data_IF_636967709166
#
_entry.id   IF_636967709166
#
_cell.length_a   1.000
_cell.length_b   1.000
_cell.length_c   1.000
_cell.angle_alpha   90.00
_cell.angle_beta   90.00
_cell.angle_gamma   90.00
#
_symmetry.space_group_name_H-M   'P 1'
#
loop_
_entity.id
_entity.type
_entity.pdbx_description
1 polymer ?
#
# COMPACT_ATOMS: atom_id res chain seq x y z
N UNK A 1 3.43 -9.96 16.21
CA UNK A 1 3.94 -8.36 16.22
C UNK A 1 3.21 -8.58 17.71
N UNK A 2 3.41 -7.08 17.96
CA UNK A 2 3.21 -6.88 19.71
C UNK A 2 1.89 -6.64 19.83
N UNK A 3 0.70 -7.39 19.78
CA UNK A 3 -0.82 -7.09 20.34
C UNK A 3 -1.79 -5.90 19.78
N UNK A 4 -1.22 -5.55 18.73
CA UNK A 4 -2.10 -4.06 18.11
C UNK A 4 -1.62 -2.70 19.44
N UNK A 5 -0.73 -2.70 19.95
CA UNK A 5 -1.01 -1.45 20.84
C UNK A 5 0.50 -1.19 20.62
N UNK A 6 0.08 0.41 20.18
CA UNK A 6 1.48 1.41 19.77
C UNK A 6 1.73 2.40 20.38
N UNK A 7 3.17 2.59 21.01
CA UNK A 7 3.69 3.37 21.52
C UNK A 7 3.45 5.03 20.69
N UNK A 8 3.67 5.85 21.73
CA UNK A 8 3.70 7.47 20.86
C UNK A 8 5.09 7.10 20.12
N UNK A 9 6.35 6.62 20.63
CA UNK A 9 7.51 6.95 19.64
C UNK A 9 7.08 6.10 18.05
N UNK A 10 6.43 5.03 18.01
CA UNK A 10 6.52 4.03 17.08
C UNK A 10 5.16 4.99 16.02
N UNK A 11 4.11 5.47 16.56
CA UNK A 11 3.41 6.44 15.56
C UNK A 11 4.11 7.87 15.14
N UNK A 12 5.20 8.23 16.05
CA UNK A 12 6.09 9.45 15.94
C UNK A 12 6.55 8.95 14.39
N UNK A 13 7.55 7.87 14.77
CA UNK A 13 8.55 7.71 13.07
C UNK A 13 7.93 6.91 12.32
N UNK A 14 6.25 6.30 11.98
CA UNK A 14 5.76 6.38 11.49
C UNK A 14 5.41 7.42 10.31
N UNK A 15 4.83 8.48 11.08
CA UNK A 15 4.32 9.58 10.15
C UNK A 15 5.80 9.98 10.04
N UNK A 16 7.04 10.02 10.68
CA UNK A 16 7.87 10.77 9.84
C UNK A 16 8.14 10.07 8.98
N UNK A 17 8.18 8.79 8.30
CA UNK A 17 8.42 8.11 7.43
C UNK A 17 7.51 8.65 6.48
N UNK A 18 6.38 8.69 6.79
CA UNK A 18 4.81 9.09 5.54
C UNK A 18 5.93 10.16 5.43
N UNK A 19 5.79 11.40 5.75
CA UNK A 19 6.04 12.93 5.64
C UNK A 19 7.31 12.73 4.62
N UNK A 20 8.44 11.82 5.13
CA UNK A 20 10.20 11.85 4.40
C UNK A 20 9.81 11.49 2.86
N UNK A 21 8.92 10.27 2.47
CA UNK A 21 8.48 9.83 1.73
C UNK A 21 7.77 10.59 0.76
N UNK A 22 6.69 11.59 1.25
CA UNK A 22 6.03 12.44 0.16
C UNK A 22 6.83 13.65 0.11
N UNK A 23 8.07 14.25 0.73
CA UNK A 23 8.82 15.29 0.64
C UNK A 23 9.89 14.75 -0.18
N UNK A 24 10.56 13.45 -0.19
CA UNK A 24 11.87 13.21 -0.47
C UNK A 24 11.63 11.97 -1.78
N UNK A 25 10.32 11.43 -2.16
CA UNK A 25 10.30 10.24 -2.62
C UNK A 25 10.84 10.28 -4.25
N UNK A 26 9.99 11.40 -5.02
CA UNK A 26 9.83 11.97 -6.66
C UNK A 26 11.82 12.47 -6.55
N UNK A 27 12.19 13.40 -5.32
CA UNK A 27 13.53 13.10 -5.67
C UNK A 27 14.57 12.50 -5.69
N UNK A 28 14.44 11.69 -4.95
CA UNK A 28 15.55 10.52 -4.54
C UNK A 28 15.16 9.03 -5.61
N UNK A 29 14.23 9.24 -6.29
CA UNK A 29 13.82 8.40 -7.50
C UNK A 29 14.42 9.07 -8.17
N UNK A 30 14.44 10.43 -8.96
CA UNK A 30 14.86 10.89 -10.14
C UNK A 30 16.83 11.18 -9.83
N UNK A 31 17.28 10.79 -8.29
CA UNK A 31 18.64 10.89 -8.46
C UNK A 31 19.09 9.74 -8.87
N UNK A 32 17.91 8.88 -8.19
CA UNK A 32 19.12 6.77 -8.43
C UNK A 32 18.75 6.46 -10.03
N UNK A 33 17.78 6.86 -10.67
CA UNK A 33 17.60 6.94 -11.99
C UNK A 33 19.05 7.81 -12.39
N UNK A 34 19.91 8.55 -12.47
CA UNK A 34 21.08 9.35 -12.97
C UNK A 34 22.23 8.88 -11.98
N UNK A 35 21.62 7.99 -11.27
CA UNK A 35 22.59 6.98 -10.32
C UNK A 35 23.94 7.92 -9.78
N UNK A 36 23.33 8.98 -9.33
CA UNK A 36 23.52 10.23 -8.14
C UNK A 36 23.11 9.93 -6.93
N UNK A 37 23.90 9.73 -5.54
CA UNK A 37 23.17 10.21 -4.23
C UNK A 37 23.30 11.25 -3.89
N UNK A 38 22.27 12.33 -3.54
CA UNK A 38 21.63 12.95 -2.89
C UNK A 38 21.17 13.13 -1.51
N UNK A 39 21.17 14.29 -0.59
CA UNK A 39 20.30 14.35 0.89
C UNK A 39 18.68 13.56 0.54
N UNK A 40 18.47 13.63 -0.78
CA UNK A 40 16.91 13.26 -0.62
C UNK A 40 16.65 11.53 -0.74
N UNK A 41 17.77 11.02 -1.22
CA UNK A 41 18.32 9.50 -1.40
C UNK A 41 18.60 9.17 -0.18
N UNK A 42 19.52 9.75 1.01
CA UNK A 42 20.08 9.28 2.42
C UNK A 42 18.54 8.92 3.02
N UNK A 43 17.97 10.30 2.91
CA UNK A 43 16.65 10.35 3.71
C UNK A 43 15.44 9.00 4.08
N UNK A 44 15.14 8.27 1.93
CA UNK A 44 14.87 7.89 1.74
C UNK A 44 14.96 6.45 1.93
N UNK A 45 16.39 6.51 1.93
CA UNK A 45 16.90 5.40 2.15
C UNK A 45 16.81 4.80 3.85
N UNK A 46 16.65 5.99 4.56
CA UNK A 46 16.61 5.61 5.93
C UNK A 46 15.42 5.74 6.47
N UNK A 47 14.13 6.41 5.24
CA UNK A 47 12.75 5.97 5.36
C UNK A 47 12.07 4.18 5.24
N UNK A 48 12.86 3.77 4.14
CA UNK A 48 12.31 3.15 3.63
C UNK A 48 13.06 1.81 4.50
N UNK A 49 14.22 1.70 5.30
CA UNK A 49 15.00 1.07 6.15
C UNK A 49 14.14 0.71 7.52
N UNK A 50 15.00 2.22 8.57
CA UNK A 50 14.53 2.10 9.57
C UNK A 50 13.52 3.09 10.36
N UNK A 51 13.25 3.87 9.65
CA UNK A 51 11.27 4.34 10.21
C UNK A 51 10.33 3.57 9.78
N UNK A 52 10.17 3.04 8.47
CA UNK A 52 9.45 1.74 8.26
C UNK A 52 9.51 1.05 8.68
N UNK A 53 10.52 0.22 9.12
CA UNK A 53 11.16 -1.11 10.16
C UNK A 53 10.19 -0.55 11.73
N UNK A 54 10.90 0.32 12.23
CA UNK A 54 10.53 0.28 13.58
C UNK A 54 9.14 0.53 13.37
N UNK A 55 8.73 1.50 12.58
CA UNK A 55 7.11 2.34 12.51
C UNK A 55 6.39 0.77 11.95
N UNK A 56 6.56 -0.08 11.52
CA UNK A 56 5.06 -0.98 11.39
C UNK A 56 5.65 -2.24 12.63
N UNK A 57 7.38 -2.35 12.78
CA UNK A 57 7.16 -3.34 13.62
C UNK A 57 6.57 -3.38 15.46
N UNK A 58 6.42 -2.12 15.70
CA UNK A 58 6.43 -1.37 16.97
C UNK A 58 4.96 -1.19 16.74
N UNK A 59 3.93 -1.00 15.79
CA UNK A 59 2.69 0.01 15.42
C UNK A 59 2.07 -1.48 15.04
N UNK A 60 2.25 -1.89 14.18
CA UNK A 60 0.97 -3.13 13.78
C UNK A 60 1.43 -2.94 12.23
N UNK A 61 0.58 -3.97 11.48
CA UNK A 61 0.00 -4.08 10.09
C UNK A 61 -1.21 -4.34 10.19
N UNK A 62 -1.81 -4.46 8.97
CA UNK A 62 -3.86 -4.02 8.85
C UNK A 62 -3.62 -4.59 7.24
N UNK A 63 -4.53 -3.95 6.60
CA UNK A 63 -5.99 -4.55 5.59
C UNK A 63 -4.54 -4.26 4.43
N UNK A 64 -3.51 -3.26 4.56
CA UNK A 64 -2.84 -3.03 3.31
C UNK A 64 -1.72 -4.57 2.98
N UNK A 65 -1.11 -5.04 4.07
CA UNK A 65 -0.25 -6.21 3.88
C UNK A 65 -0.99 -6.90 4.12
N UNK A 66 -1.65 -6.97 4.91
CA UNK A 66 -3.34 -8.55 4.53
C UNK A 66 -3.56 -8.62 2.77
N UNK A 67 -4.28 -7.08 2.13
CA UNK A 67 -4.33 -7.77 0.46
C UNK A 67 -2.85 -8.09 0.00
N UNK A 68 -1.70 -7.73 -0.05
CA UNK A 68 -0.54 -8.09 -0.08
C UNK A 68 -0.68 -9.65 -0.22
N UNK A 69 -1.08 -9.94 0.91
CA UNK A 69 -0.60 -11.31 1.49
C UNK A 69 -1.70 -12.49 0.23
N UNK A 70 -3.17 -12.08 0.25
CA UNK A 70 -4.12 -12.39 -0.99
C UNK A 70 -3.73 -12.48 -2.27
N UNK A 71 -3.57 -10.66 -2.80
CA UNK A 71 -2.68 -10.87 -4.06
C UNK A 71 -1.47 -11.83 -4.33
N UNK A 72 -0.49 -12.48 -3.27
CA UNK A 72 0.08 -13.33 -4.14
C UNK A 72 0.01 -15.11 -4.13
N UNK A 73 -1.49 -15.00 -3.74
CA UNK A 73 -2.33 -16.35 -4.01
C UNK A 73 -2.59 -16.34 -5.86
N UNK A 74 -2.49 -15.17 -6.14
CA UNK A 74 -3.06 -14.92 -8.00
C UNK A 74 -1.34 -14.62 -8.66
N UNK A 75 -1.24 -16.04 -9.49
CA UNK A 75 0.01 -16.09 -10.27
C UNK A 75 0.52 -14.90 -11.20
N UNK A 76 -0.13 -14.05 -11.72
CA UNK A 76 -0.53 -13.05 -12.55
C UNK A 76 0.40 -12.23 -11.52
N UNK A 77 0.45 -12.05 -10.28
CA UNK A 77 0.86 -10.60 -9.46
C UNK A 77 2.46 -11.48 -8.84
N UNK A 78 2.77 -12.71 -9.50
CA UNK A 78 4.16 -13.19 -8.86
C UNK A 78 5.61 -12.61 -9.33
N UNK A 79 5.12 -11.65 -10.31
CA UNK A 79 6.27 -10.95 -10.96
C UNK A 79 6.72 -9.69 -10.11
N UNK A 80 5.95 -9.22 -9.31
CA UNK A 80 5.70 -7.84 -8.99
C UNK A 80 6.41 -8.13 -7.25
N UNK A 81 7.23 -6.88 -7.70
CA UNK A 81 7.88 -6.77 -5.82
C UNK A 81 7.05 -6.65 -4.58
N UNK A 82 7.21 -6.90 -3.77
CA UNK A 82 6.59 -6.77 -2.59
C UNK A 82 5.92 -5.07 -2.38
N UNK A 83 6.78 -4.35 -2.86
CA UNK A 83 6.60 -3.01 -2.49
C UNK A 83 4.77 -2.19 -3.23
N UNK A 84 5.49 -3.11 -4.82
CA UNK A 84 4.68 -2.47 -5.77
C UNK A 84 2.91 -3.20 -5.11
N UNK A 85 2.96 -4.18 -4.97
CA UNK A 85 1.64 -5.06 -4.49
C UNK A 85 1.09 -4.53 -2.67
N UNK A 86 2.22 -3.82 -1.92
CA UNK A 86 1.59 -2.92 -0.87
C UNK A 86 1.12 -1.88 -1.42
N UNK A 87 1.68 -0.73 -2.02
CA UNK A 87 1.04 0.30 -2.63
C UNK A 87 -0.29 0.19 -3.25
N UNK A 88 -0.84 -0.80 -4.08
CA UNK A 88 -1.98 -0.74 -4.32
C UNK A 88 -3.02 -1.61 -2.65
N UNK A 89 -2.60 -2.42 -2.24
CA UNK A 89 -3.34 -2.92 -0.98
C UNK A 89 -3.46 -1.55 -0.53
N UNK A 90 -2.78 -0.29 0.37
CA UNK A 90 -2.69 0.48 0.76
C UNK A 90 -3.48 1.15 0.21
N UNK A 91 -3.84 1.69 -1.08
CA UNK A 91 -5.09 2.53 -1.13
C UNK A 91 -5.91 1.80 -1.26
N UNK A 92 -6.62 0.12 -1.37
CA UNK A 92 -7.49 -0.36 -1.09
C UNK A 92 -7.94 -0.01 0.53
N UNK A 93 -6.84 -0.03 1.56
CA UNK A 93 -6.94 0.35 2.74
C UNK A 93 -7.66 1.03 3.38
N UNK A 94 -7.37 2.63 2.04
CA UNK A 94 -7.80 3.83 2.37
C UNK A 94 -9.28 3.70 2.17
N UNK A 95 -9.58 3.16 0.69
CA UNK A 95 -11.08 2.80 0.82
C UNK A 95 -11.99 2.29 1.45
N UNK A 96 -11.32 1.15 2.20
CA UNK A 96 -12.10 0.38 3.30
C UNK A 96 -12.30 1.46 4.62
N UNK A 97 -11.32 2.22 4.90
CA UNK A 97 -11.43 3.18 5.61
C UNK A 97 -12.37 4.54 5.80
N UNK A 98 -12.73 4.50 4.39
CA UNK A 98 -13.46 5.78 3.63
C UNK A 98 -12.99 6.95 3.58
N UNK A 99 -11.20 6.86 3.64
CA UNK A 99 -10.90 8.07 4.05
C UNK A 99 -11.17 9.52 2.82
N UNK A 100 -10.95 10.78 2.76
CA UNK A 100 -11.78 11.38 2.57
C UNK A 100 -10.85 11.75 1.41
N UNK A 101 -11.41 11.93 -0.33
CA UNK A 101 -11.38 12.03 -1.40
C UNK A 101 -9.64 12.61 -2.33
N UNK A 102 -9.84 13.53 -1.52
CA UNK A 102 -8.28 14.24 -1.36
C UNK A 102 -7.34 14.04 -0.57
N UNK A 103 -7.15 12.99 0.09
CA UNK A 103 -6.53 12.13 1.03
C UNK A 103 -6.06 11.34 0.43
N UNK A 104 -7.18 10.21 -0.72
CA UNK A 104 -6.85 8.95 -1.29
C UNK A 104 -6.26 9.62 -2.82
N UNK A 105 -7.00 11.13 -3.52
CA UNK A 105 -5.91 11.57 -4.52
C UNK A 105 -4.58 11.84 -4.27
N UNK A 106 -4.15 12.46 -3.23
CA UNK A 106 -2.78 12.64 -3.09
C UNK A 106 -1.57 11.19 -3.09
N UNK A 107 -2.22 10.40 -2.24
CA UNK A 107 -1.31 9.07 -1.45
C UNK A 107 -1.47 8.59 -3.67
N UNK A 108 -2.57 8.46 -3.88
CA UNK A 108 -2.64 7.60 -5.07
C UNK A 108 -1.73 8.64 -6.47
N UNK A 109 -1.72 9.81 -6.39
CA UNK A 109 -0.75 10.52 -7.58
C UNK A 109 0.73 10.68 -6.90
N UNK A 110 0.94 10.67 -5.54
CA UNK A 110 2.32 9.94 -5.22
C UNK A 110 2.94 8.63 -5.37
N UNK A 111 2.25 7.65 -5.10
CA UNK A 111 2.58 6.32 -6.26
C UNK A 111 2.75 6.14 -7.06
N UNK A 112 1.58 7.37 -8.05
CA UNK A 112 2.34 7.36 -9.50
C UNK A 112 3.35 8.22 -9.55
N UNK A 113 3.33 8.95 -9.68
CA UNK A 113 4.87 9.82 -9.77
C UNK A 113 5.81 9.01 -9.69
N UNK A 114 6.21 8.29 -8.08
CA UNK A 114 7.18 7.04 -7.82
C UNK A 114 6.98 6.15 -8.74
N UNK A 115 6.26 5.54 -9.87
CA UNK A 115 6.22 5.02 -10.75
C UNK A 115 5.85 3.16 -9.89
N UNK A 116 4.86 3.47 -8.99
CA UNK A 116 4.18 2.64 -8.05
C UNK A 116 2.65 2.15 -8.61
N UNK A 117 2.42 0.97 -9.04
CA UNK A 117 1.29 0.41 -9.41
C UNK A 117 -0.11 0.79 -8.37
N UNK A 118 -0.99 1.07 -9.16
CA UNK A 118 -2.30 1.91 -8.53
C UNK A 118 -3.47 0.78 -9.21
N UNK A 119 -3.76 0.86 -10.31
CA UNK A 119 -4.42 0.14 -10.92
C UNK A 119 -4.52 -1.34 -11.35
N UNK A 120 -5.41 -2.52 -11.44
CA UNK A 120 -4.96 -3.40 -11.23
C UNK A 120 -4.60 -3.95 -12.56
N UNK A 121 -4.55 -2.82 -13.72
CA UNK A 121 -4.39 -3.41 -14.99
C UNK A 121 -2.60 -3.22 -14.81
N UNK A 122 -2.01 -2.35 -14.16
CA UNK A 122 -0.59 -2.29 -13.51
C UNK A 122 -0.25 -3.61 -13.02
N UNK A 123 -0.94 -3.95 -12.15
CA UNK A 123 -0.90 -5.30 -10.60
C UNK A 123 -1.12 -6.81 -12.33
N UNK A 124 -1.00 -6.33 -13.66
CA UNK A 124 -1.17 -7.36 -14.35
C UNK A 124 -2.39 -8.23 -14.18
N UNK A 125 -3.40 -7.72 -13.38
CA UNK A 125 -4.61 -8.22 -13.19
C UNK A 125 -6.29 -7.63 -14.58
N UNK A 126 -5.63 -7.03 -15.68
CA UNK A 126 -6.34 -6.18 -16.85
C UNK A 126 -7.36 -7.62 -17.30
N UNK A 127 -8.46 -7.37 -16.61
CA UNK A 127 -9.64 -8.66 -17.43
C UNK A 127 -9.73 -9.99 -16.63
N UNK A 128 -9.03 -9.71 -15.34
CA UNK A 128 -9.01 -11.21 -14.49
C UNK A 128 -10.62 -11.06 -14.04
N UNK A 129 -11.18 -12.65 -14.32
CA UNK A 129 -12.42 -12.74 -13.15
C UNK A 129 -12.31 -12.51 -12.01
N UNK A 130 -13.90 -11.79 -11.61
CA UNK A 130 -14.09 -11.47 -10.50
C UNK A 130 -14.19 -12.29 -9.33
N UNK A 131 -13.84 -13.95 -9.81
CA UNK A 131 -14.13 -14.66 -8.81
C UNK A 131 -12.71 -15.27 -8.67
N UNK A 132 -11.57 -14.86 -9.57
CA UNK A 132 -9.98 -14.72 -9.46
C UNK A 132 -9.64 -13.81 -8.21
N UNK A 133 -10.66 -12.47 -8.29
CA UNK A 133 -10.24 -11.33 -7.58
C UNK A 133 -10.92 -11.76 -6.00
N UNK A 134 -11.61 -12.62 -6.15
CA UNK A 134 -12.39 -12.93 -5.11
C UNK A 134 -11.89 -13.75 -3.98
N UNK A 135 -10.90 -14.75 -4.67
CA UNK A 135 -9.43 -16.05 -3.73
C UNK A 135 -9.06 -14.74 -3.39
N UNK A 136 -8.46 -13.79 -4.27
CA UNK A 136 -7.22 -12.85 -3.41
C UNK A 136 -7.64 -12.15 -2.08
N UNK A 137 -9.14 -11.67 -2.12
CA UNK A 137 -10.17 -11.14 -1.16
C UNK A 137 -9.90 -12.32 -0.06
N UNK A 138 -10.63 -13.22 -0.57
CA UNK A 138 -10.88 -14.38 0.57
C UNK A 138 -9.32 -14.23 1.49
N UNK A 139 -8.22 -14.62 0.81
CA UNK A 139 -6.95 -15.03 1.21
C UNK A 139 -7.01 -13.71 2.35
N UNK A 140 -6.93 -12.79 1.70
CA UNK A 140 -6.54 -11.28 2.79
C UNK A 140 -7.72 -11.37 4.02
N UNK A 141 -8.09 -12.24 3.87
CA UNK A 141 -9.48 -12.39 5.22
C UNK A 141 -9.38 -13.45 6.37
N UNK A 142 -7.57 -13.89 6.04
CA UNK A 142 -7.79 -15.71 6.50
C UNK A 142 -7.51 -15.17 8.08
N UNK A 143 -7.74 -16.21 9.11
CA UNK A 143 -7.32 -16.00 10.63
C UNK A 143 -6.40 -15.72 11.03
N UNK A 144 -5.24 -15.88 10.62
CA UNK A 144 -3.74 -15.61 10.57
C UNK A 144 -3.30 -14.98 10.59
N UNK A 145 -3.94 -13.69 9.23
CA UNK A 145 -3.63 -12.52 8.73
C UNK A 145 -3.97 -11.25 9.40
N UNK A 146 -3.19 -10.10 9.12
CA UNK A 146 -3.06 -9.09 9.79
C UNK A 146 -4.70 -8.23 9.79
N UNK A 147 -5.50 -8.85 8.53
CA UNK A 147 -6.48 -7.91 8.81
C UNK A 147 -7.75 -7.69 10.15
N UNK A 148 -7.24 -8.44 10.89
CA UNK A 148 -7.96 -8.36 12.20
C UNK A 148 -7.57 -7.36 12.82
N UNK A 149 -6.50 -6.56 12.52
CA UNK A 149 -6.08 -5.47 13.29
C UNK A 149 -6.73 -4.35 12.77
N UNK A 150 -7.74 -3.92 11.83
CA UNK A 150 -8.68 -3.40 11.54
C UNK A 150 -9.62 -2.75 12.73
N UNK A 151 -9.95 -1.86 12.77
CA UNK A 151 -10.93 -0.99 13.97
C UNK A 151 -11.98 -1.72 14.04
N UNK A 152 -12.51 -2.01 12.57
CA UNK A 152 -13.81 -2.25 12.18
C UNK A 152 -13.73 -3.78 11.68
N UNK A 153 -14.94 -4.66 11.54
CA UNK A 153 -14.87 -6.50 10.38
C UNK A 153 -14.55 -5.83 9.29
N UNK A 154 -13.88 -6.86 8.55
CA UNK A 154 -13.68 -6.50 7.32
C UNK A 154 -13.82 -8.06 6.49
N UNK A 155 -14.66 -8.24 5.46
CA UNK A 155 -15.22 -9.71 5.14
C UNK A 155 -14.48 -9.49 3.53
N UNK A 156 -14.49 -10.70 3.12
CA UNK A 156 -13.79 -10.63 1.84
C UNK A 156 -14.47 -10.20 0.46
N UNK A 157 -15.78 -9.73 0.70
CA UNK A 157 -16.87 -8.98 0.14
C UNK A 157 -16.33 -7.66 0.42
N UNK A 158 -16.05 -7.03 1.60
CA UNK A 158 -15.51 -5.69 1.52
C UNK A 158 -14.13 -5.28 0.72
N UNK A 159 -12.80 -6.33 0.77
CA UNK A 159 -11.83 -6.22 -0.02
C UNK A 159 -11.69 -6.23 -1.18
N UNK A 160 -13.40 -6.82 -2.30
CA UNK A 160 -13.25 -7.36 -3.09
C UNK A 160 -13.83 -6.32 -3.91
N UNK A 161 -14.41 -5.53 -3.14
CA UNK A 161 -15.23 -4.34 -3.32
C UNK A 161 -14.09 -2.69 -3.24
N UNK A 162 -13.35 -2.61 -2.57
CA UNK A 162 -12.19 -1.98 -1.99
C UNK A 162 -10.95 -2.11 -3.66
N UNK A 163 -10.91 -3.28 -4.18
CA UNK A 163 -9.96 -3.21 -5.05
C UNK A 163 -10.64 -3.10 -6.15
N UNK A 164 -12.07 -2.93 -6.38
CA UNK A 164 -12.68 -2.59 -7.77
C UNK A 164 -12.77 -1.12 -7.31
N UNK A 165 -13.33 -0.51 -6.68
CA UNK A 165 -13.32 1.09 -6.11
C UNK A 165 -11.86 1.67 -6.27
N UNK A 166 -10.80 1.00 -5.82
CA UNK A 166 -9.36 1.50 -5.78
C UNK A 166 -8.80 1.57 -7.06
N UNK A 167 -9.33 0.62 -8.19
CA UNK A 167 -8.57 0.01 -9.72
C UNK A 167 -9.37 1.88 -10.56
N UNK A 168 -10.79 1.95 -10.13
CA UNK A 168 -11.75 3.07 -10.99
C UNK A 168 -11.25 4.30 -10.51
N UNK A 169 -10.78 4.86 -9.12
CA UNK A 169 -10.72 5.68 -8.52
C UNK A 169 -9.43 6.00 -9.16
N UNK A 170 -8.79 5.45 -9.30
CA UNK A 170 -7.04 5.44 -9.55
C UNK A 170 -7.13 5.34 -11.02
N UNK A 171 -7.65 5.13 -11.69
CA UNK A 171 -7.79 5.17 -13.53
C UNK A 171 -8.30 6.23 -14.10
N UNK A 172 -9.43 6.61 -13.44
CA UNK A 172 -9.53 8.35 -13.40
C UNK A 172 -8.80 9.09 -13.08
N UNK A 173 -7.86 9.50 -12.44
CA UNK A 173 -6.98 10.44 -12.12
C UNK A 173 -5.79 10.47 -13.33
N UNK A 174 -5.59 8.90 -14.19
CA UNK A 174 -4.42 8.92 -14.75
C UNK A 174 -5.13 9.95 -16.58
N UNK A 175 -6.45 10.40 -16.81
CA UNK A 175 -7.02 10.89 -17.41
C UNK A 175 -7.38 12.58 -17.36
N UNK A 176 -6.91 12.86 -16.27
CA UNK A 176 -6.53 14.13 -16.16
C UNK A 176 -5.23 14.80 -16.18
#
# INVERSE_FOLDING_TARGET
MVGGYTTRAAISLARLCRDTLLEDGLKAKKAVERGVSTSAVENIVEANTYLSGIGFESSGLAAAHAIHNGLTVLEETHSLLHGEKVAFGTICQMVLENRPMEELEKIIRFCQSCGLPTTLKELKLEGVRDERLMEAATASCAENDTMLNMPFEVKPEDVFAAMKAADQIAGSLENL
#
